data_IF_025091622813
#
_entry.id   IF_025091622813
#
_cell.length_a   1.000
_cell.length_b   1.000
_cell.length_c   1.000
_cell.angle_alpha   90.00
_cell.angle_beta   90.00
_cell.angle_gamma   90.00
#
_symmetry.space_group_name_H-M   'P 1'
#
loop_
_entity.id
_entity.type
_entity.pdbx_description
1 polymer ?
#
# COMPACT_ATOMS: atom_id res chain seq x y z
N UNK A 1 -15.46 6.90 10.12
CA UNK A 1 -14.54 7.26 9.12
C UNK A 1 -14.82 6.45 7.76
N UNK A 2 -15.32 7.47 6.54
CA UNK A 2 -15.43 6.46 5.58
C UNK A 2 -14.39 6.21 4.16
N UNK A 3 -13.58 5.20 4.50
CA UNK A 3 -12.14 5.47 3.69
C UNK A 3 -11.40 6.55 3.82
N UNK A 4 -10.14 6.14 3.32
CA UNK A 4 -8.88 7.06 3.61
C UNK A 4 -7.38 6.74 2.58
N UNK A 5 -7.23 7.53 2.45
CA UNK A 5 -5.79 7.65 1.24
C UNK A 5 -5.00 8.57 1.93
N UNK A 6 -3.38 7.80 1.63
CA UNK A 6 -2.24 8.14 1.85
C UNK A 6 -1.38 8.37 1.01
N UNK A 7 -0.95 9.17 0.92
CA UNK A 7 0.25 9.53 -1.01
C UNK A 7 1.69 9.48 -0.22
N UNK A 8 2.74 9.11 -0.55
CA UNK A 8 3.81 8.85 -0.31
C UNK A 8 5.10 9.30 -1.68
N UNK A 9 5.65 10.32 -1.36
CA UNK A 9 6.74 10.06 -2.38
C UNK A 9 7.90 9.51 -2.25
N UNK A 10 7.93 8.29 -3.10
CA UNK A 10 8.80 7.04 -2.53
C UNK A 10 10.03 7.95 -2.29
N UNK A 11 10.75 8.27 -3.02
CA UNK A 11 12.65 8.50 -3.28
C UNK A 11 12.35 9.20 -1.56
N UNK A 12 11.90 10.27 -1.09
CA UNK A 12 11.52 10.63 0.23
C UNK A 12 11.22 9.83 1.56
N UNK A 13 10.06 8.82 1.18
CA UNK A 13 10.14 7.85 2.22
C UNK A 13 10.91 6.78 2.17
N UNK A 14 11.30 5.76 1.07
CA UNK A 14 11.33 4.28 1.02
C UNK A 14 12.51 4.40 0.57
N UNK A 15 13.48 5.56 0.13
CA UNK A 15 14.85 5.25 -0.72
C UNK A 15 15.18 3.87 -1.02
N UNK A 16 15.54 3.19 0.41
CA UNK A 16 16.38 2.14 0.54
C UNK A 16 15.99 0.43 0.01
N UNK A 17 14.85 0.67 -0.48
CA UNK A 17 13.66 -0.67 -0.39
C UNK A 17 14.37 -1.10 -2.01
N UNK A 18 14.12 -2.26 -1.94
CA UNK A 18 14.42 -2.68 -3.36
C UNK A 18 13.09 -2.27 -4.47
N UNK A 19 12.10 -2.58 -4.20
CA UNK A 19 11.08 -2.29 -5.06
C UNK A 19 10.50 -0.86 -5.09
N UNK A 20 11.74 0.26 -4.49
CA UNK A 20 11.30 1.77 -4.64
C UNK A 20 11.30 1.87 -6.31
N UNK A 21 10.43 2.59 -6.58
CA UNK A 21 9.87 2.62 -8.39
C UNK A 21 10.79 0.80 -9.25
N UNK A 22 10.51 -0.29 -8.69
CA UNK A 22 10.33 -0.96 -9.02
C UNK A 22 9.22 -2.49 -8.48
N UNK A 23 8.36 -2.33 -9.55
CA UNK A 23 7.30 -2.87 -9.06
C UNK A 23 7.00 -3.53 -7.94
N UNK A 24 5.96 -4.51 -7.40
CA UNK A 24 5.75 -4.49 -6.22
C UNK A 24 5.86 -6.19 -5.66
N UNK A 25 6.00 -5.95 -4.72
CA UNK A 25 6.47 -7.19 -3.66
C UNK A 25 5.33 -7.27 -2.64
N UNK A 26 5.45 -8.21 -1.83
CA UNK A 26 4.10 -8.13 -0.48
C UNK A 26 4.55 -7.52 0.73
N UNK A 27 6.62 -7.60 1.22
CA UNK A 27 7.40 -7.02 1.52
C UNK A 27 6.87 -5.40 1.66
N UNK A 28 6.65 -4.69 0.27
CA UNK A 28 6.90 -3.77 -0.22
C UNK A 28 5.26 -3.24 0.64
N UNK A 29 4.63 -3.66 -0.19
CA UNK A 29 3.15 -3.48 0.56
C UNK A 29 2.89 -3.88 1.83
N UNK A 30 3.47 -4.54 2.68
CA UNK A 30 3.28 -4.32 4.01
C UNK A 30 4.29 -3.17 4.93
N UNK A 31 5.38 -2.71 4.06
CA UNK A 31 6.08 -1.40 4.65
C UNK A 31 5.31 -0.27 4.49
N UNK A 32 4.37 -0.01 3.18
CA UNK A 32 3.17 1.08 3.17
C UNK A 32 2.24 0.99 3.83
N UNK A 33 1.98 -0.10 4.37
CA UNK A 33 0.45 -0.41 5.00
C UNK A 33 0.70 0.07 6.65
N UNK A 34 2.01 -0.59 6.93
CA UNK A 34 2.67 -0.09 8.33
C UNK A 34 2.30 1.68 8.49
N UNK A 35 3.18 2.40 7.16
CA UNK A 35 3.51 3.54 7.20
C UNK A 35 2.08 4.41 6.69
N UNK A 36 1.36 3.77 6.34
CA UNK A 36 0.18 4.38 6.43
C UNK A 36 -0.68 4.43 7.01
N UNK A 37 -1.32 3.41 8.37
CA UNK A 37 -1.84 3.39 9.65
C UNK A 37 -0.94 4.09 10.48
N UNK A 38 0.21 3.91 10.63
CA UNK A 38 0.90 5.20 11.23
C UNK A 38 0.20 6.66 11.05
N UNK A 39 0.10 7.29 10.18
CA UNK A 39 0.05 8.46 9.69
C UNK A 39 -1.89 8.60 9.82
N UNK A 40 -2.88 7.32 9.69
CA UNK A 40 -4.11 7.61 10.07
C UNK A 40 -4.03 7.94 11.18
N UNK A 41 -3.15 7.71 12.21
CA UNK A 41 -3.55 7.80 14.00
C UNK A 41 -4.24 6.06 14.12
N UNK A 42 -4.30 5.13 13.24
CA UNK A 42 -5.25 4.04 13.83
C UNK A 42 -4.75 3.33 15.06
N UNK A 43 -5.72 3.55 16.07
CA UNK A 43 -5.61 3.00 17.17
C UNK A 43 -5.60 1.27 17.56
N UNK A 44 -5.50 0.78 16.39
CA UNK A 44 -5.26 -0.65 16.85
C UNK A 44 -4.23 -0.71 16.51
N UNK A 45 -3.43 -1.91 17.05
CA UNK A 45 -1.90 -2.38 17.39
C UNK A 45 -1.92 -2.61 15.95
N UNK A 46 -1.07 -1.91 15.47
CA UNK A 46 -0.65 -1.47 14.02
C UNK A 46 1.14 -2.37 14.04
N UNK A 47 1.42 -2.59 15.00
CA UNK A 47 2.46 -3.92 15.50
C UNK A 47 2.51 -4.72 14.88
N UNK A 48 1.53 -5.40 14.34
CA UNK A 48 1.71 -6.87 13.37
C UNK A 48 0.45 -6.65 12.44
N UNK A 49 0.30 -6.21 11.56
CA UNK A 49 -0.41 -6.42 10.37
C UNK A 49 -0.20 -7.61 9.54
N UNK A 50 -0.78 -8.83 10.06
CA UNK A 50 -1.32 -9.72 9.08
C UNK A 50 -2.02 -9.82 7.74
N UNK A 51 -1.30 -9.74 6.59
CA UNK A 51 -2.10 -9.94 5.41
C UNK A 51 -2.45 -11.33 5.34
N UNK A 52 -3.42 -11.40 4.55
CA UNK A 52 -4.32 -12.56 4.21
C UNK A 52 -4.51 -13.04 2.94
N UNK A 53 -4.68 -12.03 1.99
CA UNK A 53 -4.54 -11.58 0.71
C UNK A 53 -3.45 -10.63 0.15
N UNK A 54 -2.66 -10.65 -0.74
CA UNK A 54 -1.90 -9.97 -1.41
C UNK A 54 -2.79 -10.27 -3.22
N UNK A 55 -3.09 -9.44 -4.21
CA UNK A 55 -3.39 -9.10 -5.51
C UNK A 55 -2.58 -8.37 -6.59
N UNK A 56 -1.90 -8.54 -7.07
CA UNK A 56 -1.16 -7.44 -7.89
C UNK A 56 -2.48 -7.87 -9.24
N UNK A 57 -2.47 -6.62 -9.93
CA UNK A 57 -2.83 -6.69 -11.55
C UNK A 57 -2.90 -5.55 -12.39
N UNK A 58 -1.84 -5.69 -13.29
CA UNK A 58 -1.91 -4.13 -14.21
C UNK A 58 -3.07 -3.88 -14.53
N UNK A 59 -3.41 -2.37 -14.88
CA UNK A 59 -4.54 -1.82 -15.37
C UNK A 59 -4.62 -1.88 -17.06
N UNK A 60 -3.32 -1.69 -17.38
CA UNK A 60 -2.94 -2.11 -19.20
C UNK A 60 -1.78 -3.72 -18.75
N UNK A 61 -1.91 -4.33 -19.50
CA UNK A 61 -1.22 -5.92 -19.66
C UNK A 61 0.09 -5.55 -19.91
N UNK A 62 -0.17 -5.07 -21.06
CA UNK A 62 1.01 -4.15 -21.66
C UNK A 62 2.33 -3.32 -20.72
N UNK A 63 2.16 -3.04 -19.39
CA UNK A 63 2.82 -1.88 -18.99
C UNK A 63 2.29 -2.21 -17.10
N UNK A 64 3.54 -2.93 -16.57
CA UNK A 64 3.35 -2.99 -15.03
C UNK A 64 3.80 -2.27 -14.43
N UNK A 65 3.93 -1.07 -14.89
CA UNK A 65 4.39 0.45 -13.98
C UNK A 65 2.63 0.62 -14.10
N UNK A 66 1.45 0.07 -14.67
CA UNK A 66 -0.13 0.87 -14.11
C UNK A 66 -0.24 -0.68 -12.96
N UNK A 67 0.44 -1.26 -12.52
CA UNK A 67 -0.05 -2.60 -10.94
C UNK A 67 -1.09 -1.83 -10.00
N UNK A 68 -2.13 -1.88 -9.93
CA UNK A 68 -2.61 -1.99 -8.53
C UNK A 68 -2.67 -3.28 -7.78
N UNK A 69 -2.35 -3.08 -6.46
CA UNK A 69 -2.42 -4.27 -5.74
C UNK A 69 -3.29 -3.99 -4.39
N UNK A 70 -4.20 -4.88 -4.68
CA UNK A 70 -5.14 -5.62 -3.55
C UNK A 70 -4.52 -5.96 -2.33
N UNK A 71 -4.44 -5.33 -1.27
CA UNK A 71 -4.04 -6.24 -0.42
C UNK A 71 -5.06 -6.63 1.44
N UNK A 72 -5.71 -7.06 1.80
CA UNK A 72 -6.04 -7.94 2.61
C UNK A 72 -5.39 -8.43 4.42
N UNK A 73 -5.80 -7.84 4.84
CA UNK A 73 -4.85 -7.79 6.29
C UNK A 73 -6.29 -8.79 7.67
N UNK A 74 -6.17 -9.21 8.40
CA UNK A 74 -6.28 -9.88 9.38
C UNK A 74 -7.31 -8.81 10.06
N UNK A 75 -6.73 -7.29 10.86
CA UNK A 75 -6.69 -6.49 10.88
C UNK A 75 -6.00 -5.26 10.29
N UNK A 76 -6.52 -4.09 9.78
CA UNK A 76 -7.53 -3.73 10.08
C UNK A 76 -8.61 -2.97 9.04
N UNK A 77 -8.26 -3.84 7.79
CA UNK A 77 -9.49 -3.70 6.80
C UNK A 77 -8.26 -4.21 5.51
N UNK A 78 -8.80 -3.46 4.39
CA UNK A 78 -8.64 -4.07 3.05
C UNK A 78 -7.54 -2.42 2.82
N UNK A 79 -6.76 -2.56 1.28
CA UNK A 79 -5.93 -1.78 1.01
C UNK A 79 -5.77 -2.03 -0.80
N UNK A 80 -5.87 -0.67 -1.36
CA UNK A 80 -5.73 -0.53 -2.61
C UNK A 80 -4.24 0.48 -2.46
N UNK A 81 -3.25 -0.34 -2.96
CA UNK A 81 -2.02 0.32 -3.31
C UNK A 81 -1.74 0.76 -4.95
N UNK A 82 -1.42 1.61 -5.55
CA UNK A 82 -0.64 1.80 -6.64
C UNK A 82 0.27 3.06 -6.96
N UNK A 83 0.68 3.33 -7.87
CA UNK A 83 1.59 3.83 -8.00
C UNK A 83 1.00 5.20 -9.14
N UNK A 84 1.05 6.47 -8.79
CA UNK A 84 0.89 7.49 -9.68
C UNK A 84 2.33 7.75 -10.48
N UNK A 85 2.23 8.32 -11.78
CA UNK A 85 3.11 8.67 -12.95
C UNK A 85 4.22 9.41 -12.10
N UNK A 86 4.08 10.11 -11.14
CA UNK A 86 5.52 10.83 -10.68
C UNK A 86 5.93 10.37 -9.28
N UNK A 87 6.45 8.98 -9.20
CA UNK A 87 7.13 8.42 -8.03
C UNK A 87 6.12 8.65 -7.02
N UNK A 88 4.91 8.82 -6.93
CA UNK A 88 4.78 8.39 -5.43
C UNK A 88 4.02 7.46 -5.66
N UNK A 89 3.17 6.88 -4.29
CA UNK A 89 2.55 6.25 -4.16
C UNK A 89 1.36 6.16 -3.09
N UNK A 90 0.28 5.66 -3.68
CA UNK A 90 -1.05 6.00 -3.28
C UNK A 90 -1.43 5.12 -2.26
N UNK A 91 -1.75 5.07 -0.79
CA UNK A 91 -2.51 3.66 -0.02
C UNK A 91 -3.76 4.19 0.34
N UNK A 92 -4.47 3.56 -0.55
CA UNK A 92 -6.17 3.65 -0.42
C UNK A 92 -6.96 2.75 0.92
N UNK A 93 -7.23 3.14 2.18
CA UNK A 93 -7.35 2.14 3.39
C UNK A 93 -8.98 2.21 3.37
N UNK A 94 -9.26 1.26 3.36
CA UNK A 94 -10.37 0.94 4.02
C UNK A 94 -10.98 -0.24 5.49
N UNK A 95 -11.88 0.09 6.26
CA UNK A 95 -11.86 -0.71 7.15
C UNK A 95 -13.16 -1.70 6.80
N UNK A 96 -13.06 -2.75 7.85
CA UNK A 96 -14.34 -4.32 7.47
C UNK A 96 -15.42 -3.21 8.18
N UNK A 97 -15.80 -2.53 8.86
CA UNK A 97 -16.84 -1.85 9.47
C UNK A 97 -17.45 -1.04 8.98
#
# INVERSE_FOLDING_TARGET
MDTQTITFVEFENFPNHPNCENGWSEDYAKLLINKALEEIEHHSDITNVVITKYVCRAIDETNLSTEVCYVETEQPGFFYIMRDMVASVNVVYNRWD
#
